data_IF_081182842445
#
_entry.id   IF_081182842445
#
_cell.length_a   1.000
_cell.length_b   1.000
_cell.length_c   1.000
_cell.angle_alpha   90.00
_cell.angle_beta   90.00
_cell.angle_gamma   90.00
#
_symmetry.space_group_name_H-M   'P 1'
#
loop_
_entity.id
_entity.type
_entity.pdbx_description
1 polymer ?
#
# COMPACT_ATOMS: atom_id res chain seq x y z
N UNK A 1 30.63 -30.83 -55.28
CA UNK A 1 32.02 -30.26 -56.11
C UNK A 1 31.91 -29.24 -55.30
N UNK A 2 33.24 -29.12 -54.67
CA UNK A 2 34.24 -29.20 -55.20
C UNK A 2 34.64 -27.81 -56.29
N UNK A 3 35.86 -27.26 -55.97
CA UNK A 3 36.90 -27.22 -54.85
C UNK A 3 37.40 -25.70 -55.18
N UNK A 4 38.20 -25.56 -54.13
CA UNK A 4 40.16 -24.73 -54.14
C UNK A 4 40.01 -23.44 -54.89
N UNK A 5 40.93 -22.37 -54.80
CA UNK A 5 42.28 -22.52 -53.71
C UNK A 5 42.35 -21.23 -53.05
N UNK A 6 42.73 -20.90 -51.86
CA UNK A 6 44.50 -20.98 -51.20
C UNK A 6 45.11 -20.57 -52.17
N UNK A 7 46.49 -19.43 -51.80
CA UNK A 7 47.48 -19.66 -50.32
C UNK A 7 47.85 -18.00 -50.37
N UNK A 8 48.44 -17.27 -48.91
CA UNK A 8 49.23 -17.99 -47.81
C UNK A 8 49.42 -16.49 -46.98
N UNK A 9 49.86 -16.48 -45.87
CA UNK A 9 51.01 -17.34 -44.90
C UNK A 9 52.56 -16.42 -45.47
N UNK A 10 53.21 -16.31 -44.40
CA UNK A 10 53.50 -16.83 -42.75
C UNK A 10 54.95 -16.37 -42.69
N UNK A 11 54.69 -16.10 -41.05
CA UNK A 11 55.92 -15.88 -40.25
C UNK A 11 56.38 -14.20 -39.79
N UNK A 12 57.53 -14.27 -38.86
CA UNK A 12 57.05 -15.03 -37.22
C UNK A 12 58.19 -14.65 -36.10
N UNK A 13 58.61 -14.08 -35.11
CA UNK A 13 59.07 -14.51 -33.78
C UNK A 13 60.49 -13.50 -33.49
N UNK A 14 60.52 -13.35 -32.28
CA UNK A 14 62.10 -13.31 -31.50
C UNK A 14 62.31 -11.66 -31.52
N UNK A 15 62.51 -10.98 -30.23
CA UNK A 15 63.25 -11.90 -28.87
C UNK A 15 62.86 -10.89 -27.52
N UNK A 16 62.91 -11.97 -26.64
CA UNK A 16 63.17 -11.05 -25.08
C UNK A 16 64.36 -12.23 -25.10
N UNK A 17 65.61 -11.07 -23.58
CA UNK A 17 64.75 -10.38 -22.66
C UNK A 17 66.29 -10.00 -21.48
N UNK A 18 65.84 -9.78 -20.23
CA UNK A 18 66.03 -9.34 -19.04
C UNK A 18 67.05 -8.15 -19.04
N UNK A 19 67.37 -7.16 -17.88
CA UNK A 19 67.14 -7.10 -16.65
C UNK A 19 67.67 -5.65 -16.05
N UNK A 20 67.71 -5.40 -14.84
CA UNK A 20 66.66 -5.70 -13.42
C UNK A 20 66.64 -4.48 -12.45
N UNK A 21 65.71 -4.62 -11.49
CA UNK A 21 65.73 -3.48 -10.48
C UNK A 21 66.11 -2.17 -10.55
N UNK A 22 64.64 -1.44 -9.53
CA UNK A 22 65.18 -0.49 -8.41
C UNK A 22 63.75 -0.34 -7.32
N UNK A 23 63.68 -0.15 -6.16
CA UNK A 23 62.49 -1.09 -5.34
C UNK A 23 62.13 0.79 -4.93
N UNK A 24 60.92 0.87 -4.64
CA UNK A 24 59.73 2.12 -4.47
C UNK A 24 58.52 1.74 -3.75
N UNK A 25 58.30 1.93 -2.57
CA UNK A 25 57.07 2.00 -2.08
C UNK A 25 55.82 1.68 -2.15
N UNK A 26 55.15 0.82 -2.51
CA UNK A 26 53.53 1.03 -1.70
C UNK A 26 52.98 1.08 -0.72
N UNK A 27 51.87 1.76 0.43
CA UNK A 27 51.38 2.33 1.10
C UNK A 27 50.82 0.93 1.69
N UNK A 28 51.80 0.34 3.14
CA UNK A 28 50.64 -0.41 3.67
C UNK A 28 49.62 -0.22 4.64
N UNK A 29 48.57 -0.86 4.84
CA UNK A 29 47.76 -0.91 5.98
C UNK A 29 46.28 -0.18 5.50
N UNK A 30 45.31 -0.26 5.84
CA UNK A 30 44.60 -1.10 7.05
C UNK A 30 44.21 -2.36 7.14
N UNK A 31 44.56 -3.75 8.02
CA UNK A 31 43.63 -5.09 7.89
C UNK A 31 43.48 -5.61 9.31
N UNK A 32 43.52 -5.20 10.19
CA UNK A 32 43.44 -5.80 11.38
C UNK A 32 42.80 -4.59 12.57
N UNK A 33 41.38 -4.95 13.21
CA UNK A 33 41.14 -3.52 14.07
C UNK A 33 39.61 -4.62 14.78
N UNK A 34 38.68 -4.86 13.52
CA UNK A 34 37.49 -5.24 13.80
C UNK A 34 37.07 -6.72 14.24
N UNK A 35 38.05 -7.18 15.59
CA UNK A 35 37.79 -8.26 16.45
C UNK A 35 38.33 -8.31 16.91
N UNK A 36 38.95 -7.00 17.82
CA UNK A 36 39.09 -7.22 19.93
C UNK A 36 38.37 -6.34 20.55
N UNK A 37 37.74 -4.91 19.97
CA UNK A 37 36.91 -4.35 20.65
C UNK A 37 35.41 -4.81 20.98
N UNK A 38 35.29 -6.25 20.02
CA UNK A 38 34.07 -7.09 20.25
C UNK A 38 33.53 -7.62 21.40
N UNK A 39 34.80 -8.04 22.19
CA UNK A 39 34.72 -9.93 23.42
C UNK A 39 34.40 -8.84 24.69
N UNK A 40 35.28 -7.64 24.84
CA UNK A 40 35.57 -6.95 26.46
C UNK A 40 33.82 -6.10 26.43
N UNK A 41 33.41 -5.53 26.15
CA UNK A 41 32.13 -4.55 26.39
C UNK A 41 30.50 -5.81 26.51
N UNK A 42 30.95 -7.39 26.33
CA UNK A 42 29.83 -7.82 26.97
C UNK A 42 29.56 -8.18 28.37
N UNK A 43 29.15 -7.44 29.41
CA UNK A 43 28.71 -7.32 31.00
C UNK A 43 28.84 -5.87 31.20
N UNK A 44 26.86 -5.77 31.47
CA UNK A 44 26.37 -5.10 31.77
C UNK A 44 24.54 -4.95 31.36
N UNK A 45 23.99 -5.41 32.23
CA UNK A 45 22.48 -5.91 31.48
C UNK A 45 21.59 -4.62 31.02
N UNK A 46 21.03 -4.29 30.56
CA UNK A 46 20.13 -3.02 30.39
C UNK A 46 19.37 -2.66 28.68
N UNK A 47 18.53 -3.50 28.12
CA UNK A 47 18.03 -3.76 27.10
C UNK A 47 17.35 -2.14 26.39
N UNK A 48 17.94 -1.52 27.16
CA UNK A 48 17.35 0.32 26.74
C UNK A 48 17.85 1.27 27.24
N UNK A 49 18.19 2.08 26.80
CA UNK A 49 19.03 3.36 27.01
C UNK A 49 17.79 4.41 27.08
N UNK A 50 16.66 4.43 26.74
CA UNK A 50 15.64 5.23 26.60
C UNK A 50 14.75 5.50 28.02
N UNK A 51 15.08 4.59 28.76
CA UNK A 51 14.77 4.77 30.28
C UNK A 51 15.52 4.90 31.60
N UNK A 52 16.36 5.68 31.22
CA UNK A 52 17.25 6.20 31.92
C UNK A 52 17.26 7.48 33.02
N UNK A 53 17.54 8.03 34.13
CA UNK A 53 16.96 8.83 34.83
C UNK A 53 17.56 10.04 34.42
N UNK A 54 19.06 9.99 34.31
CA UNK A 54 19.83 10.69 33.75
C UNK A 54 19.42 11.12 32.06
N UNK A 55 19.11 10.41 31.08
CA UNK A 55 18.94 11.04 30.05
C UNK A 55 18.08 11.89 30.09
N UNK A 56 16.41 11.58 30.87
CA UNK A 56 15.64 12.49 30.83
C UNK A 56 15.75 13.68 31.32
N UNK A 57 16.65 13.95 32.72
CA UNK A 57 17.31 15.30 33.27
C UNK A 57 17.95 16.28 32.59
N UNK A 58 18.53 15.41 31.63
CA UNK A 58 19.56 16.49 30.40
C UNK A 58 18.63 16.54 29.33
N UNK A 59 17.48 16.16 29.10
CA UNK A 59 16.63 16.82 28.18
C UNK A 59 15.15 18.26 29.05
N UNK A 60 15.24 17.41 30.00
CA UNK A 60 14.14 18.57 30.90
C UNK A 60 15.32 19.85 31.08
N UNK A 61 16.20 19.59 31.02
CA UNK A 61 17.60 20.70 31.72
C UNK A 61 17.89 21.73 30.42
N UNK A 62 17.72 21.33 29.03
CA UNK A 62 17.54 22.01 27.58
C UNK A 62 16.61 23.22 27.79
N UNK A 63 16.32 24.66 27.83
CA UNK A 63 15.43 25.11 28.02
C UNK A 63 14.86 25.79 26.88
N UNK A 64 13.47 25.45 26.86
CA UNK A 64 12.82 26.71 25.93
C UNK A 64 13.45 27.87 25.32
N UNK A 65 13.94 28.84 24.39
CA UNK A 65 13.93 29.75 23.99
C UNK A 65 14.46 29.59 22.47
N UNK A 66 13.49 29.60 21.75
CA UNK A 66 13.41 30.45 20.34
C UNK A 66 11.96 30.48 19.88
N UNK A 67 11.38 31.35 19.21
CA UNK A 67 9.83 31.43 18.27
C UNK A 67 10.23 30.63 16.48
N UNK A 68 9.85 29.38 16.74
CA UNK A 68 10.40 29.23 15.18
C UNK A 68 8.63 28.92 14.72
N UNK A 69 8.80 29.06 12.98
CA UNK A 69 7.51 28.54 12.36
C UNK A 69 7.75 27.16 11.48
N UNK A 70 7.43 26.05 11.55
CA UNK A 70 7.30 24.79 11.56
C UNK A 70 8.88 24.34 12.37
N UNK A 71 8.96 22.96 12.87
CA UNK A 71 9.88 22.30 13.73
C UNK A 71 10.62 21.43 12.50
N UNK A 72 11.96 21.95 12.58
CA UNK A 72 12.93 21.16 11.57
C UNK A 72 13.56 19.99 12.73
N UNK A 73 12.85 19.15 12.51
CA UNK A 73 12.83 17.55 12.69
C UNK A 73 14.48 16.89 11.95
N UNK A 74 15.17 16.60 12.79
CA UNK A 74 16.59 16.09 12.71
C UNK A 74 15.96 14.59 12.31
N UNK A 75 15.97 14.21 10.56
CA UNK A 75 15.28 13.13 9.92
C UNK A 75 13.81 13.72 9.59
N UNK A 76 13.35 13.50 7.93
CA UNK A 76 12.19 14.18 7.61
C UNK A 76 10.82 12.61 7.63
N UNK A 77 10.71 12.64 9.43
CA UNK A 77 9.94 11.77 9.19
C UNK A 77 8.28 12.92 10.22
N UNK A 78 7.24 12.91 9.97
CA UNK A 78 6.02 13.49 10.81
C UNK A 78 5.91 13.12 12.18
N UNK A 79 5.34 14.26 12.98
CA UNK A 79 4.87 13.61 14.39
C UNK A 79 4.55 12.51 14.37
N UNK A 80 4.91 11.98 15.48
CA UNK A 80 5.02 10.38 15.42
C UNK A 80 3.53 10.35 16.76
N UNK A 81 2.45 9.07 16.30
CA UNK A 81 2.29 8.88 18.11
C UNK A 81 2.42 8.49 19.68
N UNK A 82 3.42 9.21 19.68
CA UNK A 82 4.39 8.92 20.77
C UNK A 82 3.49 9.90 21.49
N UNK A 83 3.97 11.48 20.27
CA UNK A 83 4.14 12.95 20.40
C UNK A 83 2.83 13.61 21.20
N UNK A 84 2.41 13.71 22.69
CA UNK A 84 1.70 14.28 23.12
C UNK A 84 2.08 15.63 23.00
N UNK A 85 0.36 16.21 22.59
CA UNK A 85 -0.04 17.58 22.46
C UNK A 85 -0.24 18.02 24.10
N UNK A 86 0.51 18.91 24.27
CA UNK A 86 0.41 19.70 25.42
C UNK A 86 -0.87 20.76 25.03
N UNK A 87 -1.72 20.48 25.78
CA UNK A 87 -2.68 21.40 25.99
C UNK A 87 -2.67 22.70 26.78
N UNK A 88 -3.97 23.86 26.69
CA UNK A 88 -4.77 24.38 25.54
C UNK A 88 -4.48 25.66 25.77
N UNK A 89 -3.34 26.19 24.83
CA UNK A 89 -3.01 28.06 24.75
C UNK A 89 -3.01 27.92 23.54
N UNK A 90 -4.10 27.70 22.92
CA UNK A 90 -4.54 29.00 21.46
C UNK A 90 -5.69 28.61 20.81
N UNK A 91 -6.78 29.44 21.12
CA UNK A 91 -7.84 29.33 20.24
C UNK A 91 -7.25 29.10 18.87
N UNK A 92 -6.96 28.94 17.85
CA UNK A 92 -5.99 29.08 16.65
C UNK A 92 -7.47 29.03 15.49
N UNK A 93 -7.75 30.06 14.92
CA UNK A 93 -8.73 30.39 13.62
C UNK A 93 -8.57 29.80 12.32
N UNK A 94 -7.59 28.50 12.23
CA UNK A 94 -6.91 27.56 11.46
C UNK A 94 -7.13 26.04 11.47
N UNK A 95 -7.56 26.14 12.05
CA UNK A 95 -8.27 24.55 13.10
C UNK A 95 -8.04 23.30 12.34
N UNK A 96 -8.38 23.85 11.13
CA UNK A 96 -8.56 22.79 9.86
C UNK A 96 -6.85 22.64 8.92
N UNK A 97 -6.30 23.35 8.86
CA UNK A 97 -5.47 23.21 8.10
C UNK A 97 -4.48 22.83 8.72
N UNK A 98 -4.27 22.53 9.84
CA UNK A 98 -3.17 21.55 10.59
C UNK A 98 -3.73 19.86 10.59
N UNK A 99 -4.35 19.42 10.10
CA UNK A 99 -5.33 18.37 9.62
C UNK A 99 -5.47 17.88 8.25
N UNK A 100 -6.13 19.46 7.46
CA UNK A 100 -6.55 18.67 6.20
C UNK A 100 -5.35 19.82 5.63
N UNK A 101 -4.23 20.54 5.50
CA UNK A 101 -2.89 21.05 4.47
C UNK A 101 -2.69 20.61 3.66
N UNK A 102 -2.52 21.00 2.83
CA UNK A 102 -2.12 20.62 1.45
C UNK A 102 -1.04 19.68 1.28
N UNK A 103 -0.90 19.42 2.11
CA UNK A 103 0.09 18.02 1.97
C UNK A 103 -0.16 16.74 2.23
N UNK A 104 -1.74 16.42 2.25
CA UNK A 104 -2.51 15.22 2.08
C UNK A 104 -2.73 15.05 0.78
N UNK A 105 -3.04 14.04 0.20
CA UNK A 105 -3.91 14.07 -1.42
C UNK A 105 -5.26 13.66 -0.85
N UNK A 106 -6.06 13.26 -1.43
CA UNK A 106 -7.49 13.86 -1.87
C UNK A 106 -7.71 12.92 -1.00
N UNK A 107 -8.64 12.78 0.37
CA UNK A 107 -9.14 11.61 0.56
C UNK A 107 -10.62 11.48 0.08
N UNK A 108 -11.39 10.27 -0.07
CA UNK A 108 -12.28 9.81 -0.26
C UNK A 108 -13.67 9.91 0.55
N UNK A 109 -14.97 10.73 0.37
CA UNK A 109 -15.89 11.02 1.27
C UNK A 109 -17.18 9.93 0.63
N UNK A 110 -17.59 8.98 1.48
CA UNK A 110 -18.55 8.24 1.08
C UNK A 110 -19.90 8.77 1.61
N UNK A 111 -20.81 8.29 1.24
CA UNK A 111 -22.11 8.27 1.69
C UNK A 111 -22.69 6.74 1.90
N UNK A 112 -23.55 6.84 2.69
CA UNK A 112 -24.03 5.49 2.65
C UNK A 112 -24.58 4.45 1.84
N UNK A 113 -25.06 5.39 0.49
CA UNK A 113 -25.60 4.39 -0.45
C UNK A 113 -24.75 3.80 -1.24
N UNK A 114 -23.06 4.82 -1.21
CA UNK A 114 -22.25 4.31 -2.06
C UNK A 114 -21.05 3.09 -1.10
N UNK A 115 -21.59 3.34 -0.05
CA UNK A 115 -20.63 1.99 0.81
C UNK A 115 -21.58 0.56 0.86
N UNK A 116 -22.79 0.83 0.59
CA UNK A 116 -23.61 -0.61 0.42
C UNK A 116 -23.86 -0.74 -0.77
N UNK A 117 -23.14 -0.10 -2.02
CA UNK A 117 -22.87 -0.41 -2.95
C UNK A 117 -21.71 -1.80 -3.10
N UNK A 118 -20.53 -1.46 -2.30
CA UNK A 118 -19.92 -2.79 -2.38
C UNK A 118 -19.76 -3.82 -2.39
N UNK A 119 -19.22 -4.87 -3.73
CA UNK A 119 -19.94 -6.25 -4.21
C UNK A 119 -18.82 -6.98 -3.86
N UNK A 120 -18.55 -7.97 -3.61
CA UNK A 120 -17.46 -8.74 -3.75
C UNK A 120 -17.76 -9.47 -5.13
N UNK A 121 -16.94 -8.48 -6.11
CA UNK A 121 -16.74 -8.90 -7.46
C UNK A 121 -15.25 -9.98 -7.76
N UNK A 122 -15.35 -11.03 -8.93
CA UNK A 122 -14.23 -10.97 -9.30
C UNK A 122 -14.05 -10.87 -10.62
N UNK A 123 -12.50 -10.83 -11.13
CA UNK A 123 -12.35 -11.04 -12.42
C UNK A 123 -11.49 -11.86 -13.31
N UNK A 124 -11.96 -12.59 -14.04
CA UNK A 124 -11.99 -14.36 -14.68
C UNK A 124 -10.49 -13.79 -15.52
N UNK A 125 -9.73 -14.91 -15.11
CA UNK A 125 -8.23 -15.34 -15.14
C UNK A 125 -7.89 -15.48 -16.82
N UNK A 126 -7.55 -14.24 -17.39
CA UNK A 126 -7.80 -14.79 -18.59
C UNK A 126 -6.27 -15.08 -19.31
N UNK A 127 -5.04 -14.24 -18.69
CA UNK A 127 -3.81 -14.08 -19.03
C UNK A 127 -3.36 -15.28 -18.46
N UNK A 128 -1.93 -15.56 -19.14
CA UNK A 128 -0.54 -16.66 -18.25
C UNK A 128 -0.09 -15.41 -16.98
N UNK A 129 -0.13 -14.53 -17.06
CA UNK A 129 0.13 -13.09 -16.22
C UNK A 129 -1.53 -12.93 -15.16
N UNK A 130 -2.27 -13.18 -15.45
CA UNK A 130 -3.42 -13.11 -14.98
C UNK A 130 -3.59 -14.27 -14.14
N UNK A 131 -3.38 -15.44 -14.42
CA UNK A 131 -3.40 -17.33 -13.60
C UNK A 131 -1.82 -17.04 -12.60
N UNK A 132 -0.97 -16.43 -12.89
CA UNK A 132 0.12 -16.45 -12.11
C UNK A 132 -0.27 -15.10 -10.91
N UNK A 133 -0.86 -14.45 -11.39
CA UNK A 133 -0.84 -13.13 -10.40
C UNK A 133 -2.13 -13.87 -9.77
N UNK A 134 -3.31 -14.21 -9.87
CA UNK A 134 -4.41 -14.74 -9.06
C UNK A 134 -3.80 -16.14 -7.95
N UNK A 135 -3.19 -16.72 -8.93
CA UNK A 135 -2.88 -18.20 -8.06
C UNK A 135 -1.71 -18.00 -6.98
N UNK A 136 -0.90 -17.03 -7.46
CA UNK A 136 0.26 -16.62 -6.24
C UNK A 136 -0.37 -15.86 -5.32
N UNK A 137 -1.58 -14.75 -5.20
CA UNK A 137 -2.51 -14.47 -4.41
C UNK A 137 -3.07 -15.38 -3.31
N UNK A 138 -4.06 -16.46 -4.30
CA UNK A 138 -4.32 -17.67 -3.86
C UNK A 138 -3.14 -18.32 -2.53
N UNK A 139 -2.38 -18.49 -3.28
CA UNK A 139 -1.56 -19.23 -2.80
C UNK A 139 -0.89 -18.43 -1.16
N UNK A 140 -0.56 -17.21 -0.89
CA UNK A 140 -0.36 -16.13 0.20
C UNK A 140 -1.32 -16.21 1.16
N UNK A 141 -3.02 -15.90 0.28
CA UNK A 141 -4.16 -16.33 1.31
C UNK A 141 -4.34 -17.34 2.07
N UNK A 142 -3.90 -18.52 1.31
CA UNK A 142 -4.20 -20.12 1.82
C UNK A 142 -2.46 -19.69 3.36
N UNK A 143 -1.69 -19.64 3.08
CA UNK A 143 -0.85 -20.05 3.86
C UNK A 143 -0.78 -18.71 5.04
N UNK A 144 -1.09 -17.79 5.10
CA UNK A 144 -1.84 -16.66 5.91
C UNK A 144 -2.48 -16.85 6.64
N UNK A 145 -3.86 -17.41 6.49
CA UNK A 145 -5.26 -18.19 6.69
C UNK A 145 -4.70 -18.96 7.77
N UNK A 146 -3.58 -20.28 7.57
CA UNK A 146 -3.28 -21.33 8.12
C UNK A 146 -2.02 -20.72 8.94
N UNK A 147 -1.14 -19.82 8.63
CA UNK A 147 -0.55 -19.57 9.71
C UNK A 147 -1.12 -18.55 10.88
N UNK A 148 -2.02 -17.94 10.63
CA UNK A 148 -2.99 -17.51 11.68
C UNK A 148 -4.19 -18.34 11.77
N UNK A 149 -4.38 -19.23 11.89
CA UNK A 149 -5.22 -20.17 12.44
C UNK A 149 -6.78 -20.12 11.94
N UNK A 150 -6.81 -19.31 10.56
CA UNK A 150 -8.46 -18.31 10.71
C UNK A 150 -8.97 -19.46 9.17
N UNK A 151 -10.29 -20.19 9.36
CA UNK A 151 -10.84 -20.42 8.29
C UNK A 151 -12.48 -19.53 8.31
N UNK A 152 -12.61 -19.05 6.86
CA UNK A 152 -13.47 -18.17 6.68
C UNK A 152 -14.66 -19.38 5.88
N UNK A 153 -14.88 -19.85 6.81
CA UNK A 153 -16.29 -20.95 6.23
C UNK A 153 -17.26 -20.16 6.73
N UNK A 154 -18.75 -20.80 6.28
CA UNK A 154 -19.76 -19.71 6.74
C UNK A 154 -20.36 -20.70 8.03
N UNK A 155 -20.85 -19.88 9.18
CA UNK A 155 -21.26 -20.30 10.50
C UNK A 155 -22.43 -20.51 10.11
N UNK A 156 -22.65 -21.82 10.48
CA UNK A 156 -24.22 -22.52 9.90
C UNK A 156 -24.81 -22.07 11.02
N UNK A 157 -26.14 -21.35 10.08
CA UNK A 157 -27.51 -20.63 10.71
C UNK A 157 -28.41 -21.42 11.73
N UNK A 158 -28.12 -22.80 12.06
CA UNK A 158 -28.35 -23.40 13.54
C UNK A 158 -27.79 -22.83 14.21
N UNK A 159 -26.62 -22.25 14.35
CA UNK A 159 -25.10 -21.77 14.99
C UNK A 159 -26.02 -20.23 15.50
N UNK A 160 -26.04 -19.46 14.39
CA UNK A 160 -26.48 -18.55 14.69
C UNK A 160 -27.79 -18.03 15.35
N UNK A 161 -28.80 -19.15 15.36
CA UNK A 161 -30.13 -18.83 15.84
C UNK A 161 -30.08 -19.19 17.51
N UNK A 162 -28.79 -19.88 17.69
CA UNK A 162 -28.74 -19.90 19.31
C UNK A 162 -28.64 -19.08 20.37
N UNK A 163 -29.35 -18.82 21.44
CA UNK A 163 -29.20 -18.10 22.18
C UNK A 163 -28.55 -17.91 24.11
N UNK A 164 -27.40 -17.79 24.25
CA UNK A 164 -26.58 -16.89 23.60
C UNK A 164 -26.01 -17.40 22.40
N UNK A 165 -25.16 -17.19 21.65
CA UNK A 165 -24.65 -17.52 20.16
C UNK A 165 -22.93 -18.22 20.87
N UNK A 166 -22.41 -19.57 20.65
CA UNK A 166 -21.49 -19.80 21.32
C UNK A 166 -19.86 -19.51 20.98
N UNK A 167 -20.00 -18.33 20.74
CA UNK A 167 -19.00 -17.60 20.06
C UNK A 167 -17.81 -17.89 21.01
N UNK A 168 -17.25 -18.15 22.03
CA UNK A 168 -16.00 -18.91 22.20
C UNK A 168 -15.79 -20.07 21.52
N UNK A 169 -16.86 -21.05 21.44
CA UNK A 169 -16.62 -22.06 20.32
C UNK A 169 -16.16 -21.88 19.62
N UNK A 170 -16.50 -21.15 18.59
CA UNK A 170 -16.65 -20.53 17.19
C UNK A 170 -14.68 -20.44 17.14
N UNK A 171 -14.49 -19.20 18.01
CA UNK A 171 -13.16 -18.94 18.02
C UNK A 171 -12.57 -19.95 18.40
N UNK A 172 -12.66 -21.10 19.19
CA UNK A 172 -11.20 -22.28 19.58
C UNK A 172 -11.93 -23.13 18.64
N UNK A 173 -12.71 -23.19 17.28
CA UNK A 173 -12.49 -23.42 16.48
C UNK A 173 -11.94 -23.21 14.97
N UNK A 174 -11.60 -21.73 15.23
CA UNK A 174 -10.96 -21.03 14.25
C UNK A 174 -12.01 -20.41 13.51
N UNK A 175 -13.30 -20.29 13.52
CA UNK A 175 -14.30 -20.34 12.05
C UNK A 175 -14.45 -19.07 12.49
N UNK A 176 -14.33 -18.45 13.58
CA UNK A 176 -14.46 -16.71 14.31
C UNK A 176 -13.18 -16.35 14.50
N UNK A 177 -12.94 -14.74 14.14
CA UNK A 177 -12.29 -14.38 14.62
C UNK A 177 -12.20 -13.01 16.17
N UNK A 178 -11.77 -13.03 17.18
CA UNK A 178 -11.61 -11.97 17.88
C UNK A 178 -11.14 -10.96 17.44
N UNK A 179 -11.58 -9.22 17.92
CA UNK A 179 -10.81 -8.30 18.24
C UNK A 179 -9.54 -8.01 17.77
N UNK A 180 -8.86 -8.66 18.67
CA UNK A 180 -7.34 -8.77 18.58
C UNK A 180 -6.79 -9.60 17.06
N UNK A 181 -7.30 -10.77 17.44
CA UNK A 181 -7.24 -11.44 15.65
C UNK A 181 -7.78 -10.49 14.55
N UNK A 182 -8.63 -9.77 15.05
CA UNK A 182 -8.99 -9.28 13.40
C UNK A 182 -7.98 -8.08 13.35
N UNK A 183 -7.38 -7.04 14.39
CA UNK A 183 -6.73 -6.15 14.05
C UNK A 183 -5.14 -6.58 13.93
N UNK A 184 -5.03 -7.47 14.39
CA UNK A 184 -3.55 -8.00 13.91
C UNK A 184 -3.70 -8.55 12.87
N UNK A 185 -4.68 -9.29 11.91
CA UNK A 185 -4.66 -9.51 10.66
C UNK A 185 -4.44 -8.07 9.58
N UNK A 186 -5.51 -7.56 10.12
CA UNK A 186 -5.86 -5.76 9.12
C UNK A 186 -4.08 -5.41 9.16
N UNK A 187 -3.33 -4.66 10.87
CA UNK A 187 -2.41 -4.13 10.86
C UNK A 187 -1.38 -5.01 10.06
N UNK A 188 -1.13 -6.26 10.09
CA UNK A 188 -0.03 -7.02 9.30
C UNK A 188 -0.52 -6.90 7.79
N UNK A 189 -1.82 -7.06 7.54
CA UNK A 189 -2.18 -6.57 6.09
C UNK A 189 -1.46 -5.26 5.28
N UNK A 190 -2.32 -4.22 5.89
CA UNK A 190 -2.21 -2.63 5.56
C UNK A 190 -0.93 -2.34 5.65
N UNK A 191 0.30 -3.10 6.46
CA UNK A 191 1.86 -2.52 6.71
C UNK A 191 2.51 -2.98 5.34
N UNK A 192 1.55 -3.95 4.17
CA UNK A 192 2.04 -4.35 3.34
C UNK A 192 1.43 -3.68 1.45
N UNK A 193 0.18 -3.50 2.03
CA UNK A 193 -0.65 -2.87 1.00
C UNK A 193 -0.47 -1.54 0.63
N UNK A 194 0.22 -0.78 1.12
CA UNK A 194 0.91 0.45 0.65
C UNK A 194 2.34 0.48 -0.06
N UNK A 195 2.90 -0.90 -0.66
CA UNK A 195 3.70 -0.89 -1.16
C UNK A 195 3.93 -1.01 -2.38
N UNK A 196 2.78 -1.74 -3.30
CA UNK A 196 2.97 -2.27 -4.82
C UNK A 196 2.52 -0.61 -5.37
N UNK A 197 1.68 -0.03 -4.68
CA UNK A 197 1.70 2.28 -5.56
C UNK A 197 2.81 2.62 -5.26
N UNK A 198 3.44 2.06 -4.07
CA UNK A 198 4.64 3.13 -3.93
C UNK A 198 5.83 2.55 -5.25
N UNK A 199 6.03 1.37 -4.82
CA UNK A 199 6.85 0.78 -6.24
C UNK A 199 6.60 1.06 -6.95
N UNK A 200 5.54 0.99 -7.88
CA UNK A 200 4.92 1.70 -9.06
C UNK A 200 5.05 2.82 -9.72
N UNK A 201 4.40 3.67 -8.46
CA UNK A 201 4.72 5.28 -8.78
C UNK A 201 6.18 6.07 -8.87
N UNK A 202 7.15 5.35 -7.76
CA UNK A 202 8.29 5.32 -7.66
C UNK A 202 9.06 5.18 -9.46
N UNK A 203 9.02 3.86 -9.81
CA UNK A 203 9.34 2.94 -11.07
C UNK A 203 9.38 4.13 -12.46
N UNK A 204 8.12 4.87 -12.61
CA UNK A 204 7.31 5.74 -13.19
C UNK A 204 7.51 6.88 -13.06
N UNK A 205 7.86 7.53 -12.23
CA UNK A 205 8.22 9.09 -11.47
C UNK A 205 10.18 8.85 -12.24
N UNK A 206 10.47 7.67 -11.74
CA UNK A 206 11.60 7.91 -12.41
C UNK A 206 12.13 7.22 -13.46
N UNK A 207 11.26 7.25 -14.56
CA UNK A 207 11.10 6.76 -16.05
C UNK A 207 10.67 8.07 -16.80
N UNK A 208 9.76 8.93 -15.77
CA UNK A 208 9.22 10.21 -16.68
C UNK A 208 10.49 11.15 -16.50
N UNK A 209 11.10 11.24 -15.52
CA UNK A 209 12.21 12.00 -15.15
C UNK A 209 13.99 11.47 -16.53
N UNK A 210 14.00 9.90 -16.28
CA UNK A 210 14.67 9.86 -17.33
C UNK A 210 14.57 9.39 -18.68
N UNK A 211 13.24 10.16 -18.84
CA UNK A 211 12.96 10.54 -20.27
C UNK A 211 12.46 11.85 -20.54
N UNK A 212 12.50 12.35 -19.56
CA UNK A 212 12.31 13.92 -19.73
C UNK A 212 10.32 14.08 -20.60
N UNK A 213 9.93 13.51 -19.91
CA UNK A 213 8.65 13.22 -20.66
C UNK A 213 7.23 13.29 -19.60
N UNK A 214 5.99 13.50 -20.09
CA UNK A 214 4.77 13.74 -18.80
C UNK A 214 4.94 11.96 -18.85
N UNK A 215 4.40 11.56 -17.69
CA UNK A 215 3.86 10.17 -17.28
C UNK A 215 2.43 9.82 -18.08
N UNK A 216 1.81 10.43 -17.99
CA UNK A 216 0.03 10.69 -18.09
C UNK A 216 -0.99 10.25 -17.26
N UNK A 217 -0.63 10.60 -16.19
CA UNK A 217 -1.21 10.76 -14.97
C UNK A 217 -1.16 9.38 -13.59
N UNK A 218 -0.44 8.09 -14.08
CA UNK A 218 -0.39 7.54 -13.34
C UNK A 218 -0.17 7.51 -12.04
N UNK A 219 1.46 8.51 -11.77
CA UNK A 219 2.27 8.60 -10.98
C UNK A 219 1.79 8.93 -9.40
N UNK A 220 0.38 9.92 -10.21
CA UNK A 220 -0.79 10.60 -8.69
C UNK A 220 -1.00 9.51 -8.13
N UNK A 221 -2.19 8.62 -8.66
CA UNK A 221 -3.07 7.25 -8.53
C UNK A 221 -2.19 6.47 -7.55
N UNK A 222 -1.14 6.60 -8.16
CA UNK A 222 -0.14 5.28 -7.35
C UNK A 222 0.12 5.40 -6.63
N UNK A 223 0.39 6.68 -6.21
CA UNK A 223 1.20 7.25 -4.50
C UNK A 223 -0.21 7.57 -3.26
N UNK A 224 -0.97 8.02 -4.60
CA UNK A 224 -2.68 8.22 -3.84
C UNK A 224 -3.05 6.76 -3.28
N UNK A 225 -3.25 5.82 -3.82
CA UNK A 225 -3.39 4.33 -3.21
C UNK A 225 -2.13 4.14 -1.82
N UNK A 226 -1.04 4.42 -2.36
CA UNK A 226 -0.09 4.02 -1.31
C UNK A 226 -0.08 5.01 -0.12
N UNK A 227 -1.42 6.01 -0.42
CA UNK A 227 -1.08 7.01 1.07
C UNK A 227 -2.85 6.47 1.66
N UNK A 228 -3.34 5.93 0.68
CA UNK A 228 -4.87 5.48 1.42
C UNK A 228 -4.30 4.46 2.49
N UNK A 229 -3.95 3.46 1.87
CA UNK A 229 -3.47 2.03 2.48
C UNK A 229 -2.74 2.17 3.33
N UNK A 230 -1.87 3.30 3.46
CA UNK A 230 -0.70 3.85 4.77
C UNK A 230 -2.23 4.53 5.81
N UNK A 231 -2.62 4.91 5.24
CA UNK A 231 -4.22 5.85 6.40
C UNK A 231 -5.03 4.71 6.86
N UNK A 232 -5.32 3.45 6.19
CA UNK A 232 -5.60 2.52 6.66
C UNK A 232 -4.79 1.50 7.66
N UNK A 233 -3.53 1.46 7.84
CA UNK A 233 -2.66 0.99 9.09
C UNK A 233 -2.45 2.04 10.22
N UNK A 234 -2.43 3.36 9.50
CA UNK A 234 -2.07 4.17 11.08
C UNK A 234 -3.55 4.61 11.48
N UNK A 235 -4.75 4.34 11.37
CA UNK A 235 -6.19 4.03 11.64
C UNK A 235 -6.20 2.89 12.75
N UNK A 236 -5.80 1.32 12.22
CA UNK A 236 -5.99 0.07 12.69
C UNK A 236 -4.81 0.75 14.24
N UNK A 237 -3.72 1.27 13.70
CA UNK A 237 -2.88 1.09 14.78
C UNK A 237 -2.85 2.10 16.15
N UNK A 238 -3.83 3.18 16.03
CA UNK A 238 -4.91 3.83 17.11
C UNK A 238 -5.36 2.71 17.92
N UNK A 239 -5.85 1.73 16.96
CA UNK A 239 -6.78 0.82 18.19
C UNK A 239 -5.86 -0.32 18.82
N UNK A 240 -5.22 -0.97 18.40
CA UNK A 240 -4.06 -2.03 18.45
C UNK A 240 -2.56 -1.53 18.48
N UNK A 241 -1.90 -2.10 19.12
CA UNK A 241 -0.51 -1.87 18.66
C UNK A 241 0.02 -3.11 18.45
N UNK A 242 0.71 -3.48 17.28
CA UNK A 242 1.32 -4.42 16.82
C UNK A 242 2.43 -5.01 18.07
N UNK A 243 2.23 -6.48 18.16
CA UNK A 243 3.77 -6.90 19.25
C UNK A 243 4.94 -7.10 18.56
N UNK A 244 6.09 -7.68 19.05
CA UNK A 244 7.22 -7.45 18.39
C UNK A 244 7.18 -8.47 17.52
N UNK A 245 6.74 -9.67 17.35
CA UNK A 245 6.67 -10.43 16.45
C UNK A 245 6.30 -10.20 15.59
N UNK A 246 4.94 -9.46 15.43
CA UNK A 246 4.18 -8.79 14.38
C UNK A 246 4.78 -7.59 13.62
N UNK A 247 5.41 -6.84 14.33
CA UNK A 247 7.16 -5.84 13.51
C UNK A 247 7.85 -6.90 13.35
N UNK A 248 8.43 -7.46 13.52
CA UNK A 248 9.69 -8.58 12.84
C UNK A 248 9.21 -9.11 11.89
N UNK A 249 7.71 -9.72 11.59
CA UNK A 249 6.97 -10.08 10.79
C UNK A 249 6.76 -9.00 9.38
N UNK A 250 6.23 -7.79 9.43
CA UNK A 250 6.73 -6.54 8.70
C UNK A 250 7.46 -6.37 7.99
N UNK A 251 8.68 -6.03 8.47
CA UNK A 251 9.97 -5.82 8.36
C UNK A 251 10.61 -7.20 7.25
N UNK A 252 9.94 -8.48 7.53
CA UNK A 252 10.44 -9.31 7.06
C UNK A 252 9.75 -9.19 5.63
N UNK A 253 8.41 -9.39 5.94
CA UNK A 253 7.23 -9.33 4.44
C UNK A 253 7.90 -7.87 3.72
N UNK A 254 7.76 -6.72 3.70
CA UNK A 254 8.10 -5.60 3.19
C UNK A 254 10.16 -6.21 2.52
N UNK A 255 10.65 -6.18 3.21
CA UNK A 255 11.89 -6.96 2.84
C UNK A 255 11.64 -7.30 1.15
N UNK A 256 11.41 -8.96 1.71
CA UNK A 256 10.94 -9.69 0.83
C UNK A 256 10.35 -8.87 -0.92
N UNK A 257 9.01 -8.70 -0.17
CA UNK A 257 7.58 -8.48 -1.32
C UNK A 257 8.25 -6.39 -1.65
N UNK A 258 9.21 -5.83 -1.23
CA UNK A 258 8.93 -4.44 -2.03
C UNK A 258 10.31 -4.69 -3.28
N UNK A 259 11.48 -5.89 -2.92
CA UNK A 259 12.46 -6.52 -3.89
C UNK A 259 11.15 -7.10 -5.11
N UNK A 260 10.27 -8.19 -4.14
CA UNK A 260 9.88 -8.94 -5.88
C UNK A 260 8.57 -7.79 -6.35
N UNK A 261 7.86 -7.05 -6.17
CA UNK A 261 7.04 -6.40 -6.82
C UNK A 261 8.01 -4.95 -7.40
N UNK A 262 9.17 -4.84 -7.21
CA UNK A 262 10.02 -3.96 -7.92
C UNK A 262 10.34 -5.07 -9.83
N UNK A 263 10.94 -6.07 -9.09
CA UNK A 263 11.41 -6.70 -10.42
C UNK A 263 10.53 -7.00 -11.05
N UNK A 264 9.02 -7.10 -10.87
CA UNK A 264 7.57 -7.51 -11.47
C UNK A 264 7.15 -6.51 -12.25
N UNK A 265 7.68 -4.97 -11.33
CA UNK A 265 7.24 -3.77 -12.33
C UNK A 265 8.00 -3.75 -12.88
N UNK A 266 8.90 -3.94 -13.18
CA UNK A 266 10.15 -3.93 -14.37
C UNK A 266 10.04 -5.10 -15.12
N UNK A 267 9.89 -6.09 -15.35
CA UNK A 267 9.60 -7.32 -15.95
C UNK A 267 8.02 -7.15 -17.08
N UNK A 268 7.24 -6.98 -16.13
CA UNK A 268 5.95 -7.49 -16.19
C UNK A 268 4.51 -6.67 -15.47
N UNK A 269 5.02 -5.07 -15.50
CA UNK A 269 3.43 -4.48 -14.82
C UNK A 269 2.50 -4.54 -15.06
N UNK A 270 1.96 -5.80 -15.95
CA UNK A 270 0.58 -5.34 -16.71
C UNK A 270 0.29 -6.66 -15.32
N UNK A 271 1.04 -7.78 -15.05
CA UNK A 271 1.00 -8.86 -13.95
C UNK A 271 0.77 -8.23 -12.23
N UNK A 272 2.02 -7.39 -12.06
CA UNK A 272 2.06 -6.77 -10.67
C UNK A 272 0.98 -5.99 -11.04
N UNK A 273 -0.02 -5.03 -11.77
CA UNK A 273 -1.56 -4.47 -11.31
C UNK A 273 -2.49 -5.66 -10.78
N UNK A 274 -2.41 -6.90 -11.89
CA UNK A 274 -2.93 -8.00 -11.72
C UNK A 274 -3.23 -8.20 -10.31
N UNK A 275 -1.44 -8.37 -9.38
CA UNK A 275 -1.43 -8.97 -8.25
C UNK A 275 -1.98 -8.20 -7.51
N UNK A 276 -2.13 -7.02 -7.61
CA UNK A 276 -2.77 -5.69 -6.46
C UNK A 276 -3.99 -6.22 -6.64
N UNK A 277 -4.76 -6.27 -8.17
CA UNK A 277 -6.32 -6.25 -7.80
C UNK A 277 -6.80 -7.57 -7.56
N UNK A 278 -6.13 -8.91 -7.47
CA UNK A 278 -6.29 -9.84 -7.14
C UNK A 278 -6.04 -9.89 -5.06
N UNK A 279 -4.92 -9.22 -4.61
CA UNK A 279 -5.14 -8.68 -3.45
C UNK A 279 -6.41 -8.34 -2.89
N UNK A 280 -6.57 -7.03 -3.38
CA UNK A 280 -7.84 -6.49 -3.14
C UNK A 280 -9.29 -7.07 -3.37
N UNK A 281 -9.70 -7.92 -4.46
CA UNK A 281 -10.39 -8.72 -4.31
C UNK A 281 -10.35 -9.54 -3.33
N UNK A 282 -9.65 -10.41 -2.76
CA UNK A 282 -9.50 -10.65 -1.24
C UNK A 282 -9.54 -9.62 -0.19
N UNK A 283 -9.30 -8.73 -0.05
CA UNK A 283 -9.43 -7.09 0.94
C UNK A 283 -10.99 -7.24 1.23
N UNK A 284 -11.48 -7.11 -0.45
CA UNK A 284 -13.32 -6.80 -0.09
C UNK A 284 -13.81 -7.56 0.40
N UNK A 285 -13.53 -9.03 -0.03
CA UNK A 285 -14.04 -10.26 1.07
C UNK A 285 -13.81 -10.30 2.36
N UNK A 286 -12.80 -9.91 2.62
CA UNK A 286 -12.26 -10.08 4.20
C UNK A 286 -13.21 -8.87 5.31
N UNK A 287 -13.04 -8.00 4.40
CA UNK A 287 -13.80 -6.40 5.20
C UNK A 287 -15.39 -6.98 5.16
N UNK A 288 -15.82 -7.36 3.90
CA UNK A 288 -17.33 -7.72 3.91
C UNK A 288 -17.89 -9.15 5.15
N UNK A 289 -16.59 -9.69 5.17
CA UNK A 289 -17.35 -11.04 6.38
C UNK A 289 -16.31 -10.32 7.51
N UNK A 290 -16.24 -9.06 7.69
CA UNK A 290 -15.86 -8.57 9.01
C UNK A 290 -16.60 -7.58 9.40
N UNK A 291 -17.53 -6.87 8.33
CA UNK A 291 -18.78 -6.24 8.74
C UNK A 291 -19.91 -7.04 8.87
N UNK A 292 -20.05 -8.26 8.15
CA UNK A 292 -21.15 -9.01 8.57
C UNK A 292 -21.22 -9.91 9.79
N UNK A 293 -19.52 -10.37 10.36
CA UNK A 293 -19.59 -10.70 11.78
C UNK A 293 -19.68 -9.62 12.89
N UNK A 294 -19.66 -7.96 12.68
CA UNK A 294 -20.04 -7.13 13.25
C UNK A 294 -21.35 -6.97 13.57
N UNK A 295 -22.01 -7.02 12.24
CA UNK A 295 -23.55 -6.85 12.25
C UNK A 295 -24.44 -7.98 13.06
N UNK A 296 -23.34 -9.10 12.89
CA UNK A 296 -24.38 -10.50 13.58
C UNK A 296 -24.28 -10.73 15.21
N UNK A 297 -23.41 -9.35 15.66
CA UNK A 297 -22.91 -9.63 17.26
C UNK A 297 -22.01 -10.68 17.63
N UNK A 298 -20.70 -10.85 16.25
CA UNK A 298 -20.07 -11.74 16.33
C UNK A 298 -18.72 -11.20 17.03
N UNK A 299 -18.78 -10.07 16.98
CA UNK A 299 -17.27 -9.27 17.36
C UNK A 299 -17.87 -8.32 18.93
N UNK A 300 -18.34 -8.93 19.54
CA UNK A 300 -19.42 -7.89 20.56
C UNK A 300 -17.96 -7.02 21.28
N UNK A 301 -17.13 -7.31 21.25
CA UNK A 301 -16.03 -6.36 21.42
C UNK A 301 -16.01 -5.08 21.04
N UNK A 302 -16.72 -5.23 19.71
CA UNK A 302 -16.68 -4.02 18.95
C UNK A 302 -18.02 -3.30 18.50
N UNK A 303 -19.37 -3.53 18.90
CA UNK A 303 -20.65 -3.44 18.86
C UNK A 303 -20.53 -1.35 19.24
N UNK A 304 -20.09 -1.19 19.97
CA UNK A 304 -20.06 0.01 20.79
C UNK A 304 -18.81 1.15 20.60
N UNK A 305 -17.62 0.50 19.64
CA UNK A 305 -16.89 1.26 19.76
C UNK A 305 -16.52 2.39 18.74
N UNK A 306 -16.19 3.58 18.86
CA UNK A 306 -16.63 4.93 18.54
C UNK A 306 -15.18 5.28 17.27
N UNK A 307 -15.36 5.29 16.78
CA UNK A 307 -14.51 5.43 15.47
C UNK A 307 -12.94 6.48 15.69
N UNK A 308 -12.22 6.24 15.66
CA UNK A 308 -10.67 6.97 15.99
C UNK A 308 -10.67 8.13 15.14
N UNK A 309 -10.36 9.26 15.88
CA UNK A 309 -10.18 10.54 15.28
C UNK A 309 -9.65 10.87 14.04
N UNK A 310 -8.71 9.69 13.61
CA UNK A 310 -7.81 9.35 12.64
C UNK A 310 -8.41 9.56 11.18
N UNK A 311 -9.65 8.41 11.57
CA UNK A 311 -11.02 7.98 10.48
C UNK A 311 -11.30 8.75 10.43
N UNK A 312 -12.18 9.51 11.34
CA UNK A 312 -13.28 10.82 11.36
C UNK A 312 -12.61 11.99 10.59
N UNK A 313 -11.25 12.38 10.68
CA UNK A 313 -10.66 13.20 10.00
C UNK A 313 -10.78 12.87 8.64
N UNK A 314 -9.86 11.79 8.29
CA UNK A 314 -9.83 11.03 7.09
C UNK A 314 -10.95 10.91 5.82
N UNK A 315 -12.30 10.59 6.42
CA UNK A 315 -12.76 9.73 5.49
C UNK A 315 -14.22 10.60 5.44
N UNK A 316 -14.32 11.94 6.31
CA UNK A 316 -14.97 13.08 6.65
C UNK A 316 -16.16 12.42 7.00
N UNK A 317 -16.25 11.56 8.32
CA UNK A 317 -17.23 10.61 8.86
C UNK A 317 -17.79 11.29 9.93
N UNK A 318 -19.07 11.02 10.57
CA UNK A 318 -19.90 11.93 11.63
C UNK A 318 -19.21 11.47 12.50
N UNK A 319 -18.59 12.74 13.82
CA UNK A 319 -18.15 12.99 14.82
C UNK A 319 -18.86 11.26 15.96
N UNK A 320 -20.10 10.96 15.61
CA UNK A 320 -20.79 10.15 16.13
C UNK A 320 -20.72 8.59 15.84
N UNK A 321 -19.94 8.32 14.33
CA UNK A 321 -19.53 7.03 13.44
C UNK A 321 -19.12 6.00 14.51
N UNK A 322 -19.22 5.43 14.59
CA UNK A 322 -18.61 3.82 15.17
C UNK A 322 -17.54 3.07 14.03
N UNK A 323 -16.86 1.86 14.85
CA UNK A 323 -15.97 1.35 14.10
C UNK A 323 -16.00 0.91 12.76
N UNK A 324 -17.27 0.09 12.67
CA UNK A 324 -18.45 -0.01 11.81
C UNK A 324 -18.09 0.72 10.63
N UNK A 325 -18.36 1.63 10.32
CA UNK A 325 -18.19 3.06 9.54
C UNK A 325 -16.85 2.89 8.71
N UNK A 326 -15.84 2.97 9.97
CA UNK A 326 -14.45 3.25 9.38
C UNK A 326 -14.64 1.80 8.73
N UNK A 327 -14.64 0.40 9.08
CA UNK A 327 -14.40 -0.78 7.96
C UNK A 327 -15.37 -0.60 7.01
N UNK A 328 -16.42 0.19 6.69
CA UNK A 328 -17.16 0.40 5.44
C UNK A 328 -16.77 1.20 4.52
N UNK A 329 -15.96 2.15 5.17
CA UNK A 329 -15.04 3.00 4.09
C UNK A 329 -13.93 2.28 3.74
N UNK A 330 -13.41 1.82 4.08
CA UNK A 330 -11.91 1.01 4.22
C UNK A 330 -12.22 0.08 3.14
N UNK A 331 -13.57 -0.61 3.11
CA UNK A 331 -13.92 -1.86 1.96
C UNK A 331 -14.43 -1.03 0.93
N UNK A 332 -14.72 0.27 0.83
CA UNK A 332 -14.76 0.83 -0.49
C UNK A 332 -13.98 1.43 -1.18
N UNK A 333 -12.95 1.87 -0.54
CA UNK A 333 -10.96 2.21 -0.98
C UNK A 333 -10.70 0.68 -1.22
N UNK A 334 -10.37 -0.33 -0.66
CA UNK A 334 -10.56 -1.89 -1.34
C UNK A 334 -10.89 -2.25 -2.62
N UNK A 335 -12.25 -1.89 -2.98
CA UNK A 335 -12.95 -1.80 -4.17
C UNK A 335 -12.98 -0.72 -5.21
N UNK A 336 -12.23 0.28 -5.02
CA UNK A 336 -11.38 1.14 -5.71
C UNK A 336 -10.03 0.75 -5.83
N UNK A 337 -9.62 0.23 -5.16
CA UNK A 337 -8.07 -0.56 -5.67
C UNK A 337 -7.92 -1.49 -6.74
N UNK A 338 -9.41 -2.43 -6.61
CA UNK A 338 -9.48 -3.15 -7.01
C UNK A 338 -9.62 -2.78 -8.44
N UNK A 339 -10.46 -2.03 -8.51
CA UNK A 339 -11.19 -1.94 -9.60
C UNK A 339 -9.81 -0.58 -10.77
N UNK A 340 -9.39 -0.01 -10.08
CA UNK A 340 -8.33 0.77 -10.80
C UNK A 340 -7.34 -0.27 -10.92
N UNK A 341 -6.73 -0.59 -10.44
CA UNK A 341 -5.79 -1.63 -10.52
C UNK A 341 -5.84 -3.02 -11.59
N UNK A 342 -7.08 -3.24 -11.95
CA UNK A 342 -7.75 -4.73 -12.74
C UNK A 342 -7.61 -4.03 -14.71
N UNK A 343 -7.63 -2.11 -14.21
CA UNK A 343 -8.54 -1.74 -15.18
C UNK A 343 -6.99 -1.06 -15.47
N UNK A 344 -5.59 -0.51 -15.36
CA UNK A 344 -4.38 -0.11 -15.17
C UNK A 344 -3.65 -1.46 -15.84
N UNK A 345 -4.12 -2.65 -15.51
CA UNK A 345 -3.52 -3.93 -15.39
C UNK A 345 -3.60 -4.22 -17.19
N UNK A 346 -5.30 -3.54 -17.79
CA UNK A 346 -5.52 -4.21 -18.99
C UNK A 346 -4.99 -3.29 -20.31
N UNK A 347 -4.54 -1.98 -20.13
CA UNK A 347 -3.62 -0.37 -20.86
C UNK A 347 -2.73 -0.94 -21.60
N UNK A 348 -2.08 -0.49 -22.44
CA UNK A 348 -1.28 -0.07 -23.06
C UNK A 348 -0.28 0.79 -22.19
N UNK A 349 1.08 0.07 -21.19
CA UNK A 349 2.08 0.63 -20.15
C UNK A 349 2.86 1.46 -20.73
N UNK A 350 3.07 1.52 -22.02
CA UNK A 350 3.83 2.72 -22.92
C UNK A 350 3.20 3.80 -23.31
N UNK A 351 2.20 3.71 -23.48
CA UNK A 351 1.23 4.78 -24.34
C UNK A 351 0.22 5.36 -24.07
N UNK A 352 -0.87 4.22 -23.22
CA UNK A 352 -1.62 5.17 -22.51
C UNK A 352 -1.70 5.86 -21.68
N UNK A 353 -2.84 6.67 -21.56
CA UNK A 353 -2.89 7.88 -20.13
C UNK A 353 -3.83 7.49 -18.81
N UNK A 354 -3.67 7.68 -17.92
CA UNK A 354 -4.39 6.83 -16.60
C UNK A 354 -6.06 7.61 -16.36
N UNK A 355 -6.99 6.76 -17.16
CA UNK A 355 -7.98 7.01 -17.22
C UNK A 355 -8.73 7.88 -16.29
N UNK A 356 -8.28 7.63 -14.82
CA UNK A 356 -9.15 7.82 -13.69
C UNK A 356 -7.90 9.76 -13.27
N UNK A 357 -6.99 10.26 -13.87
CA UNK A 357 -6.53 11.13 -13.78
C UNK A 357 -7.20 12.28 -14.27
N UNK A 358 -8.78 12.30 -14.68
CA UNK A 358 -9.63 13.06 -15.35
C UNK A 358 -10.85 13.20 -14.12
N UNK A 359 -10.56 12.53 -13.16
CA UNK A 359 -12.13 12.14 -12.29
C UNK A 359 -11.78 10.88 -12.22
N UNK A 360 -12.74 10.27 -11.48
CA UNK A 360 -13.03 8.77 -10.80
C UNK A 360 -14.32 8.31 -11.39
N UNK A 361 -14.80 6.74 -11.83
CA UNK A 361 -15.51 5.91 -11.74
C UNK A 361 -16.24 5.90 -10.21
N UNK A 362 -18.12 6.32 -10.95
CA UNK A 362 -18.47 6.48 -9.69
C UNK A 362 -18.95 5.75 -9.03
N UNK A 363 -18.87 5.55 -7.60
CA UNK A 363 -18.92 4.59 -6.35
C UNK A 363 -19.63 3.37 -6.88
N UNK A 364 -20.80 3.00 -7.57
CA UNK A 364 -21.60 2.00 -7.96
C UNK A 364 -20.83 1.13 -8.63
N UNK A 365 -20.10 2.16 -9.71
CA UNK A 365 -19.37 0.92 -11.06
C UNK A 365 -18.07 0.53 -10.48
N UNK A 366 -17.00 1.39 -9.43
CA UNK A 366 -15.84 0.74 -8.70
C UNK A 366 -16.23 -0.28 -7.54
N UNK A 367 -17.85 -0.33 -6.88
CA UNK A 367 -18.70 -1.03 -5.80
C UNK A 367 -18.37 -2.69 -6.91
N UNK A 368 -19.12 -2.29 -7.70
CA UNK A 368 -20.36 -3.54 -8.56
C UNK A 368 -19.05 -4.29 -9.51
N UNK A 369 -18.07 -3.84 -10.20
CA UNK A 369 -17.56 -3.72 -11.68
C UNK A 369 -15.93 -4.33 -11.10
N UNK A 370 -15.23 -5.48 -11.38
CA UNK A 370 -14.12 -5.68 -11.30
C UNK A 370 -13.33 -4.74 -11.83
N UNK A 371 -13.25 -4.01 -13.22
CA UNK A 371 -12.47 -2.86 -13.77
C UNK A 371 -13.05 -2.90 -14.79
N UNK A 372 -12.15 -1.72 -15.62
CA UNK A 372 -12.67 -1.62 -17.12
C UNK A 372 -11.71 -2.46 -17.75
N UNK A 373 -12.29 -2.76 -19.34
CA UNK A 373 -11.39 -3.13 -20.22
C UNK A 373 -10.89 -1.67 -20.68
N UNK A 374 -9.58 -1.88 -21.66
CA UNK A 374 -9.03 -1.03 -22.24
C UNK A 374 -9.84 -0.02 -23.41
N UNK A 375 -10.94 -0.69 -23.68
CA UNK A 375 -12.24 0.22 -24.67
C UNK A 375 -12.39 0.83 -23.74
N UNK A 376 -12.91 0.30 -22.22
CA UNK A 376 -14.15 1.18 -21.61
C UNK A 376 -13.21 2.20 -21.05
N UNK A 377 -12.29 1.87 -20.64
CA UNK A 377 -11.19 2.85 -20.53
C UNK A 377 -11.26 4.17 -21.09
N UNK A 378 -10.80 4.21 -22.65
CA UNK A 378 -11.02 4.97 -23.87
C UNK A 378 -12.42 5.28 -23.63
N UNK A 379 -13.38 4.95 -23.58
CA UNK A 379 -14.73 5.31 -23.53
C UNK A 379 -15.13 6.45 -22.57
N UNK A 380 -14.71 6.12 -21.27
CA UNK A 380 -14.81 6.58 -19.96
C UNK A 380 -13.75 8.14 -20.17
N UNK A 381 -12.84 8.01 -20.36
CA UNK A 381 -12.28 9.55 -20.59
C UNK A 381 -12.67 10.08 -21.22
N UNK A 382 -13.21 9.73 -22.76
CA UNK A 382 -14.18 11.26 -23.56
C UNK A 382 -15.25 11.44 -23.33
N UNK A 383 -15.98 10.13 -22.32
CA UNK A 383 -17.34 10.84 -21.80
C UNK A 383 -16.51 11.85 -20.46
N UNK A 384 -15.79 11.53 -19.23
CA UNK A 384 -15.16 12.80 -18.77
C UNK A 384 -14.51 14.01 -19.32
N UNK A 385 -13.72 13.80 -20.80
CA UNK A 385 -13.50 14.91 -21.05
C UNK A 385 -14.74 15.50 -21.55
N UNK A 386 -15.70 15.20 -22.01
CA UNK A 386 -17.01 15.98 -22.73
C UNK A 386 -17.48 16.66 -21.70
N UNK A 387 -18.17 15.76 -20.44
CA UNK A 387 -18.46 16.76 -19.02
C UNK A 387 -17.50 17.69 -18.47
N UNK A 388 -16.42 17.41 -18.64
CA UNK A 388 -15.17 18.62 -18.09
C UNK A 388 -15.45 20.19 -19.50
N UNK A 389 -15.22 19.67 -20.43
CA UNK A 389 -15.35 20.61 -21.31
C UNK A 389 -17.02 21.46 -21.61
N UNK A 390 -17.94 21.05 -20.54
CA UNK A 390 -19.12 21.28 -20.84
C UNK A 390 -20.36 20.86 -21.73
N UNK A 391 -19.62 20.31 -22.81
CA UNK A 391 -20.21 19.43 -24.00
C UNK A 391 -21.67 18.93 -23.59
N UNK A 392 -22.77 18.93 -23.04
CA UNK A 392 -23.91 18.91 -23.45
C UNK A 392 -24.20 18.42 -25.17
N UNK A 393 -25.24 16.92 -24.71
CA UNK A 393 -25.00 16.16 -26.11
C UNK A 393 -25.35 16.84 -27.11
N UNK A 394 -25.21 17.34 -27.97
CA UNK A 394 -25.67 18.05 -28.98
C UNK A 394 -25.96 16.69 -30.30
N UNK A 395 -27.64 17.24 -30.16
CA UNK A 395 -28.24 16.10 -30.70
C UNK A 395 -27.35 16.30 -32.43
N UNK A 396 -27.46 14.78 -33.43
CA UNK A 396 -27.21 15.43 -34.81
C UNK A 396 -27.48 16.53 -35.31
N UNK A 397 -26.67 17.04 -36.08
CA UNK A 397 -27.21 17.60 -36.61
C UNK A 397 -27.42 17.23 -38.04
N UNK A 398 -28.77 17.55 -38.55
CA UNK A 398 -29.06 16.74 -39.71
C UNK A 398 -28.43 17.43 -41.15
N UNK A 399 -27.69 17.17 -41.66
CA UNK A 399 -27.19 18.02 -42.94
C UNK A 399 -28.54 18.25 -43.95
N UNK A 400 -28.85 19.20 -44.34
CA UNK A 400 -29.71 19.14 -45.22
C UNK A 400 -29.39 18.77 -46.22
N UNK A 401 -29.77 17.64 -46.95
CA UNK A 401 -29.15 17.26 -48.67
C UNK A 401 -29.66 18.28 -49.48
N UNK A 402 -28.64 18.62 -50.32
CA UNK A 402 -29.10 19.71 -51.15
C UNK A 402 -29.61 18.74 -52.58
N UNK A 403 -30.39 19.66 -52.85
CA UNK A 403 -31.40 19.03 -54.09
C UNK A 403 -30.87 20.16 -55.27
#
# INVERSE_FOLDING_TARGET
MSLLLIKHSSRALRNLPHSSSLYGALPRGFASSSKWMLEEKIKGHGASTALRPEVRQREENQGLSEKVVGVESKLAEGLHYSDKIPGPTAINVLSDLTRTGPWTMMNPIYTEQELDCVQIVHRPTVTIGDKLAHGSVTLIRRIFDWVTGYKALPIPEETLQQNPIPIEELRAKGLLLSDKAWLMRIILLESFAGVPGMVAGTLRHLRSLRRLRRDGGWIHTLLEEAENERMHLLTFMTIAQPSWLTRMAVLGAQGVMYNLLFATYLITPKTAHRFVAALEEEAVKTYTHCVEDMQKGLVPEWDDVPAPQIAIDYWRLPQSAKLIDVIRAVRADEATHRFVNHSLADLDQKRDFNPFALGDASPEIRGTKAGFTREESAAFVKETQRKLLGESAQTPVEIPQRS
#
